data_IF_374274460513
#
_entry.id   IF_374274460513
#
_cell.length_a   1.000
_cell.length_b   1.000
_cell.length_c   1.000
_cell.angle_alpha   90.00
_cell.angle_beta   90.00
_cell.angle_gamma   90.00
#
_symmetry.space_group_name_H-M   'P 1'
#
loop_
_entity.id
_entity.type
_entity.pdbx_description
1 polymer ?
#
# COMPACT_ATOMS: atom_id res chain seq x y z
N UNK A 1 35.64 7.09 -32.90
CA UNK A 1 36.98 7.48 -31.58
C UNK A 1 36.49 7.83 -30.66
N UNK A 2 36.73 6.81 -29.43
CA UNK A 2 35.88 7.03 -28.13
C UNK A 2 36.61 7.67 -27.39
N UNK A 3 36.50 9.11 -26.79
CA UNK A 3 37.52 9.91 -26.35
C UNK A 3 37.04 9.88 -24.83
N UNK A 4 37.63 9.09 -24.48
CA UNK A 4 37.89 8.58 -23.12
C UNK A 4 38.93 10.06 -21.66
N UNK A 5 37.67 10.64 -21.21
CA UNK A 5 37.85 11.90 -20.88
C UNK A 5 39.17 11.38 -19.89
N UNK A 6 40.35 11.69 -19.58
CA UNK A 6 41.44 11.52 -18.31
C UNK A 6 40.88 12.27 -16.92
N UNK A 7 40.38 11.83 -16.08
CA UNK A 7 39.93 12.04 -14.76
C UNK A 7 40.93 11.75 -13.54
N UNK A 8 41.42 13.02 -13.04
CA UNK A 8 42.56 12.41 -11.82
C UNK A 8 41.87 12.05 -10.62
N UNK A 9 41.95 10.50 -10.33
CA UNK A 9 41.31 10.05 -9.48
C UNK A 9 42.01 10.18 -8.01
N UNK A 10 41.49 10.90 -6.98
CA UNK A 10 41.96 10.74 -5.67
C UNK A 10 41.59 9.62 -4.93
N UNK A 11 42.69 9.22 -4.54
CA UNK A 11 42.11 7.71 -3.31
C UNK A 11 41.92 8.36 -1.93
N UNK A 12 40.18 8.04 -1.75
CA UNK A 12 39.55 8.40 -0.63
C UNK A 12 40.43 7.97 0.70
N UNK A 13 40.07 8.55 2.03
CA UNK A 13 40.55 7.55 3.16
C UNK A 13 39.89 6.51 3.45
N UNK A 14 38.32 6.54 3.30
CA UNK A 14 37.30 5.82 3.47
C UNK A 14 36.43 6.17 2.43
N UNK A 15 35.74 4.60 2.43
CA UNK A 15 34.49 4.74 1.43
C UNK A 15 32.91 4.78 2.07
N UNK A 16 32.51 4.47 3.24
CA UNK A 16 31.06 4.53 3.64
C UNK A 16 31.53 5.24 4.99
N UNK A 17 30.61 5.37 5.95
CA UNK A 17 30.22 6.18 6.88
C UNK A 17 30.13 4.78 8.26
N UNK A 18 31.09 4.69 9.34
CA UNK A 18 31.31 3.75 9.89
C UNK A 18 29.97 2.67 10.17
N UNK A 19 28.74 3.30 10.55
CA UNK A 19 27.84 2.46 10.59
C UNK A 19 27.50 1.66 9.22
N UNK A 20 27.63 1.97 8.29
CA UNK A 20 28.17 1.59 6.86
C UNK A 20 29.02 0.40 6.59
N UNK A 21 30.12 1.04 7.17
CA UNK A 21 30.93 -0.12 7.13
C UNK A 21 31.18 -1.24 7.76
N UNK A 22 30.48 -1.04 9.08
CA UNK A 22 30.09 -2.19 9.95
C UNK A 22 29.15 -3.00 9.26
N UNK A 23 28.03 -2.40 8.35
CA UNK A 23 27.53 -3.49 8.22
C UNK A 23 27.27 -4.28 6.98
N UNK A 24 27.98 -3.78 5.71
CA UNK A 24 28.53 -4.02 4.43
C UNK A 24 29.95 -4.27 4.14
N UNK A 25 31.03 -4.07 4.80
CA UNK A 25 31.86 -3.77 4.92
C UNK A 25 32.76 -2.69 4.84
N UNK A 26 33.76 -2.46 5.34
CA UNK A 26 34.65 -0.77 4.64
C UNK A 26 34.91 -0.96 3.68
N UNK A 27 35.34 -1.72 2.95
CA UNK A 27 36.12 -2.20 1.38
C UNK A 27 34.78 -1.86 0.40
N UNK A 28 33.38 -1.13 0.63
CA UNK A 28 32.28 -1.51 -0.16
C UNK A 28 31.37 -0.06 0.12
N UNK A 29 31.88 0.79 -1.27
CA UNK A 29 31.15 1.52 -1.48
C UNK A 29 29.69 1.45 -1.45
N UNK A 30 29.35 2.03 -0.46
CA UNK A 30 27.70 2.04 -0.26
C UNK A 30 26.55 2.50 -1.35
N UNK A 31 25.17 2.04 -1.49
CA UNK A 31 24.62 2.66 -2.60
C UNK A 31 23.84 3.71 -1.77
N UNK A 32 23.27 4.69 -2.80
CA UNK A 32 22.31 5.78 -2.22
C UNK A 32 21.36 5.89 -0.89
N UNK A 33 20.59 4.59 -1.74
CA UNK A 33 19.50 4.14 -0.65
C UNK A 33 20.21 3.50 0.95
N UNK A 34 21.70 2.79 0.83
CA UNK A 34 22.11 2.05 1.86
C UNK A 34 22.38 3.64 2.99
N UNK A 35 23.15 4.40 2.43
CA UNK A 35 23.13 5.89 2.83
C UNK A 35 22.18 6.66 3.48
N UNK A 36 21.22 6.46 2.49
CA UNK A 36 20.02 7.37 2.89
C UNK A 36 18.91 6.72 4.22
N UNK A 37 19.18 5.55 4.60
CA UNK A 37 18.35 4.31 5.40
C UNK A 37 19.04 3.70 6.37
N UNK A 38 20.20 3.13 6.21
CA UNK A 38 20.57 1.91 7.23
C UNK A 38 21.12 2.71 8.45
N UNK A 39 20.51 1.96 9.78
CA UNK A 39 21.27 2.59 11.00
C UNK A 39 20.80 4.11 11.36
N UNK A 40 19.95 4.65 10.56
CA UNK A 40 19.99 6.49 11.18
C UNK A 40 18.91 6.50 12.13
N UNK A 41 18.04 5.68 12.67
CA UNK A 41 17.13 5.84 13.89
C UNK A 41 18.01 6.09 14.58
N UNK A 42 17.51 6.92 15.64
CA UNK A 42 18.21 6.90 17.28
C UNK A 42 17.50 5.87 17.77
N UNK A 43 18.85 4.97 18.78
CA UNK A 43 18.46 3.39 18.92
C UNK A 43 18.47 3.68 20.55
N UNK A 44 18.84 4.35 21.41
CA UNK A 44 19.34 4.49 23.08
C UNK A 44 19.47 5.93 23.51
N UNK A 45 20.01 6.27 24.60
CA UNK A 45 19.96 7.37 25.42
C UNK A 45 19.06 8.26 25.55
N UNK A 46 17.25 7.82 24.94
CA UNK A 46 16.45 8.47 25.46
C UNK A 46 16.53 9.77 26.57
N UNK A 47 16.43 10.75 26.74
CA UNK A 47 16.27 11.64 27.49
C UNK A 47 14.81 11.50 28.35
N UNK A 48 13.60 11.47 27.97
CA UNK A 48 12.62 11.32 28.44
C UNK A 48 11.69 10.00 27.99
N UNK A 49 10.84 9.26 28.85
CA UNK A 49 9.73 8.75 28.07
C UNK A 49 8.43 9.52 27.17
N UNK A 50 8.01 8.85 26.94
CA UNK A 50 6.76 9.74 25.80
C UNK A 50 5.45 9.86 26.35
N UNK A 51 5.54 10.81 26.75
CA UNK A 51 3.92 11.24 27.44
C UNK A 51 2.69 10.56 27.15
N UNK A 52 2.71 10.24 26.18
CA UNK A 52 1.49 9.76 25.66
C UNK A 52 1.41 7.86 25.39
N UNK A 53 2.50 7.57 26.09
CA UNK A 53 3.05 6.02 26.10
C UNK A 53 4.33 5.26 27.45
N UNK A 54 3.96 5.73 28.42
CA UNK A 54 5.06 5.84 29.40
C UNK A 54 5.42 4.46 29.87
N UNK A 55 5.07 3.40 29.34
CA UNK A 55 5.60 2.19 29.39
C UNK A 55 6.68 1.92 28.38
N UNK A 56 6.87 2.47 27.41
CA UNK A 56 7.60 2.23 26.57
C UNK A 56 8.98 3.59 26.33
N UNK A 57 10.01 3.31 25.32
CA UNK A 57 10.70 4.36 24.89
C UNK A 57 10.63 5.15 23.68
N UNK A 58 10.95 5.84 23.49
CA UNK A 58 11.47 6.39 21.36
C UNK A 58 11.40 5.12 21.30
N UNK A 59 10.78 4.88 19.81
CA UNK A 59 11.74 4.06 19.22
C UNK A 59 11.67 2.27 19.71
N UNK A 60 10.58 2.34 20.37
CA UNK A 60 10.81 0.67 21.10
C UNK A 60 10.23 -0.04 20.12
N UNK A 61 10.90 -1.13 19.84
CA UNK A 61 10.82 -2.33 19.05
C UNK A 61 9.64 -3.00 20.02
N UNK A 62 9.25 -3.21 20.86
CA UNK A 62 7.73 -3.46 21.80
C UNK A 62 6.34 -3.21 21.54
N UNK A 63 6.10 -2.26 20.05
CA UNK A 63 5.41 -2.07 19.82
C UNK A 63 4.49 -2.87 19.11
N UNK A 64 5.75 -4.08 18.37
CA UNK A 64 4.86 -4.84 18.41
C UNK A 64 5.33 -6.13 18.83
N UNK A 65 4.00 -7.72 18.87
CA UNK A 65 4.67 -8.63 19.07
C UNK A 65 5.63 -9.73 18.25
N UNK A 66 5.73 -8.76 17.20
CA UNK A 66 6.83 -9.76 16.68
C UNK A 66 8.07 -9.24 16.76
N UNK A 67 9.18 -10.54 16.58
CA UNK A 67 10.65 -9.98 17.13
C UNK A 67 11.44 -10.34 16.50
N UNK A 68 12.43 -9.28 15.40
CA UNK A 68 14.02 -9.40 14.94
C UNK A 68 15.11 -9.31 15.26
N UNK A 69 15.74 -10.22 15.02
CA UNK A 69 16.93 -9.71 15.69
C UNK A 69 17.73 -8.94 15.19
N UNK A 70 17.40 -8.24 13.76
CA UNK A 70 17.95 -6.59 13.18
C UNK A 70 16.67 -6.93 12.12
N UNK A 71 15.75 -5.31 12.71
CA UNK A 71 15.06 -4.45 11.90
C UNK A 71 15.08 -4.34 10.86
N UNK A 72 16.45 -3.87 10.35
CA UNK A 72 16.81 -3.68 9.12
C UNK A 72 16.83 -4.25 8.46
N UNK A 73 16.67 -5.83 8.36
CA UNK A 73 16.45 -6.71 7.87
C UNK A 73 14.63 -6.65 6.71
N UNK A 74 14.03 -6.12 7.25
CA UNK A 74 12.92 -5.36 6.61
C UNK A 74 13.03 -4.70 5.67
N UNK A 75 13.48 -4.90 4.74
CA UNK A 75 13.93 -3.97 3.34
C UNK A 75 13.02 -4.21 2.43
N UNK A 76 12.90 -2.35 1.49
CA UNK A 76 12.05 -2.87 0.32
C UNK A 76 12.74 -3.11 -1.05
N UNK A 77 12.66 -4.00 -1.73
CA UNK A 77 13.47 -4.34 -2.94
C UNK A 77 13.63 -3.04 -3.62
N UNK A 78 12.49 -2.30 -3.73
CA UNK A 78 13.02 -1.53 -4.55
C UNK A 78 13.79 -0.21 -4.46
N UNK A 79 14.33 -0.11 -3.24
CA UNK A 79 15.45 0.62 -2.65
C UNK A 79 14.95 2.21 -2.51
N UNK A 80 13.74 2.56 -2.76
CA UNK A 80 13.36 3.60 -2.41
C UNK A 80 13.74 4.30 -1.12
N UNK A 81 14.71 5.21 -1.69
CA UNK A 81 14.56 6.43 -0.66
C UNK A 81 13.89 7.45 -1.35
N UNK A 82 14.10 8.79 -0.35
CA UNK A 82 13.17 9.88 -1.21
C UNK A 82 13.71 9.96 -2.62
N UNK A 83 14.58 10.28 -2.74
CA UNK A 83 14.58 10.88 -4.36
C UNK A 83 14.35 9.36 -5.01
N UNK A 84 14.70 8.83 -5.26
CA UNK A 84 14.58 7.63 -5.80
C UNK A 84 12.92 7.33 -6.28
N UNK A 85 11.90 7.06 -5.15
CA UNK A 85 10.88 7.76 -4.41
C UNK A 85 9.82 8.62 -5.67
N UNK A 86 10.35 9.60 -4.98
CA UNK A 86 9.66 11.06 -5.92
C UNK A 86 9.90 11.11 -7.46
N UNK A 87 11.28 10.38 -8.01
CA UNK A 87 11.28 9.97 -9.62
C UNK A 87 10.25 9.11 -10.11
N UNK A 88 10.01 8.23 -9.28
CA UNK A 88 9.22 7.04 -9.47
C UNK A 88 8.08 7.53 -9.60
N UNK A 89 7.49 8.04 -8.82
CA UNK A 89 6.00 8.64 -8.67
C UNK A 89 5.46 9.93 -9.40
N UNK A 90 6.83 10.78 -9.72
CA UNK A 90 6.78 11.66 -10.91
C UNK A 90 6.13 11.18 -12.49
N UNK A 91 6.94 10.30 -12.45
CA UNK A 91 6.85 9.51 -13.82
C UNK A 91 5.23 8.53 -14.05
N UNK A 92 4.83 8.17 -12.82
CA UNK A 92 3.32 7.74 -12.89
C UNK A 92 2.59 8.56 -12.92
N UNK A 93 2.54 9.59 -11.91
CA UNK A 93 1.87 10.80 -12.47
C UNK A 93 1.63 11.50 -13.32
N UNK A 94 2.54 11.98 -14.04
CA UNK A 94 2.94 12.11 -15.62
C UNK A 94 1.68 11.17 -16.62
N UNK A 95 1.85 9.90 -16.49
CA UNK A 95 0.77 9.00 -17.05
C UNK A 95 -0.42 8.62 -16.64
N UNK A 96 -0.67 8.89 -15.49
CA UNK A 96 -2.09 9.24 -14.87
C UNK A 96 -2.51 10.54 -15.39
N UNK A 97 -1.95 11.73 -15.09
CA UNK A 97 -2.16 12.83 -15.64
C UNK A 97 -2.81 13.37 -17.51
N UNK A 98 -1.62 12.56 -18.24
CA UNK A 98 -2.01 12.08 -19.39
C UNK A 98 -3.15 11.61 -19.93
N UNK A 99 -3.53 10.10 -18.85
CA UNK A 99 -4.78 9.82 -18.82
C UNK A 99 -6.01 10.25 -18.95
N UNK A 100 -5.81 11.35 -17.69
CA UNK A 100 -6.98 12.12 -17.57
C UNK A 100 -7.30 13.53 -18.69
N UNK A 101 -6.32 13.87 -18.79
CA UNK A 101 -5.93 14.91 -19.88
C UNK A 101 -6.99 14.20 -20.81
N UNK A 102 -6.41 13.34 -21.78
CA UNK A 102 -7.21 12.28 -22.94
C UNK A 102 -8.48 11.98 -22.95
N UNK A 103 -9.16 11.66 -21.67
CA UNK A 103 -10.54 11.28 -21.37
C UNK A 103 -11.08 12.21 -21.38
N UNK A 104 -10.82 13.43 -20.83
CA UNK A 104 -11.63 14.80 -20.46
C UNK A 104 -11.61 15.34 -22.20
N UNK A 105 -10.83 15.31 -23.32
CA UNK A 105 -10.04 16.19 -23.63
C UNK A 105 -10.95 15.29 -25.18
N UNK A 106 -11.10 14.23 -24.95
CA UNK A 106 -11.81 13.06 -25.99
C UNK A 106 -13.26 13.30 -25.60
N UNK A 107 -13.72 13.53 -24.80
CA UNK A 107 -15.12 13.38 -23.90
C UNK A 107 -15.50 11.96 -23.87
N UNK A 108 -14.46 11.40 -23.81
CA UNK A 108 -14.60 9.55 -23.32
C UNK A 108 -15.76 9.52 -22.06
N UNK A 109 -15.82 10.10 -21.32
CA UNK A 109 -16.27 9.98 -19.67
C UNK A 109 -18.21 10.18 -20.54
N UNK A 110 -18.25 10.97 -21.55
CA UNK A 110 -20.16 11.13 -22.35
C UNK A 110 -19.91 9.80 -22.67
N UNK A 111 -19.01 9.21 -23.30
CA UNK A 111 -19.37 8.13 -24.52
C UNK A 111 -19.80 6.96 -22.76
N UNK A 112 -19.47 6.94 -22.01
CA UNK A 112 -20.25 5.73 -20.88
C UNK A 112 -21.52 5.69 -20.55
N UNK A 113 -21.89 4.32 -20.72
CA UNK A 113 -23.32 4.15 -20.97
C UNK A 113 -23.87 4.41 -19.15
N UNK A 114 -24.86 4.84 -19.18
CA UNK A 114 -25.66 5.47 -17.61
C UNK A 114 -25.30 4.38 -16.69
N UNK A 115 -25.33 3.28 -16.98
CA UNK A 115 -25.07 2.33 -15.78
C UNK A 115 -23.75 1.88 -15.43
N UNK A 116 -22.91 2.27 -16.67
CA UNK A 116 -21.71 1.90 -16.42
C UNK A 116 -20.88 2.97 -15.70
N UNK A 117 -21.09 3.94 -15.72
CA UNK A 117 -21.19 5.39 -15.45
C UNK A 117 -20.95 5.17 -13.72
N UNK A 118 -22.46 4.73 -13.40
CA UNK A 118 -23.49 4.64 -12.08
C UNK A 118 -22.65 3.34 -11.38
N UNK A 119 -22.59 2.39 -11.87
CA UNK A 119 -21.42 1.45 -11.52
C UNK A 119 -20.36 1.49 -10.98
N UNK A 120 -19.42 2.18 -11.53
CA UNK A 120 -18.11 2.77 -11.50
C UNK A 120 -18.07 3.81 -10.40
N UNK A 121 -19.00 4.86 -10.33
CA UNK A 121 -19.39 5.84 -9.26
C UNK A 121 -19.69 5.09 -7.89
N UNK A 122 -20.56 4.23 -8.04
CA UNK A 122 -21.21 3.89 -6.71
C UNK A 122 -20.15 2.47 -5.98
N UNK A 123 -19.19 1.67 -7.15
CA UNK A 123 -17.85 1.13 -6.46
C UNK A 123 -16.59 1.61 -6.08
N UNK A 124 -16.09 2.72 -6.82
CA UNK A 124 -15.05 3.06 -6.78
C UNK A 124 -14.97 4.25 -6.10
N UNK A 125 -15.60 5.40 -6.11
CA UNK A 125 -15.67 6.79 -5.79
C UNK A 125 -15.60 6.49 -4.08
N UNK A 126 -16.63 6.11 -3.51
CA UNK A 126 -16.04 5.77 -1.92
C UNK A 126 -15.29 5.03 -1.20
N UNK A 127 -14.49 4.06 -2.29
CA UNK A 127 -13.10 3.62 -1.87
C UNK A 127 -11.93 4.41 -1.74
N UNK A 128 -11.95 6.20 -1.87
CA UNK A 128 -11.19 7.29 -1.41
C UNK A 128 -11.26 6.91 -0.09
N UNK A 129 -12.27 6.93 0.40
CA UNK A 129 -12.85 6.44 2.08
C UNK A 129 -11.29 5.66 2.77
N UNK A 130 -11.50 4.17 2.01
CA UNK A 130 -10.47 3.27 2.50
C UNK A 130 -9.48 3.92 2.47
N UNK A 131 -8.76 4.05 1.01
CA UNK A 131 -7.34 5.05 0.94
C UNK A 131 -7.29 5.85 1.46
N UNK A 132 -7.89 6.92 1.87
CA UNK A 132 -7.52 7.78 3.17
C UNK A 132 -7.55 7.03 4.16
N UNK A 133 -8.02 6.14 4.85
CA UNK A 133 -7.49 5.23 6.23
C UNK A 133 -6.70 4.50 5.65
N UNK A 134 -5.76 3.77 4.65
CA UNK A 134 -4.62 3.55 4.68
C UNK A 134 -3.10 4.37 4.74
N UNK A 135 -3.71 5.77 4.08
CA UNK A 135 -3.00 6.86 4.39
C UNK A 135 -2.86 6.71 6.35
N UNK A 136 -3.54 7.23 6.87
CA UNK A 136 -3.52 6.79 8.43
C UNK A 136 -2.89 5.70 8.70
N UNK A 137 -3.02 4.65 8.59
CA UNK A 137 -2.75 3.33 9.59
C UNK A 137 -1.27 3.70 8.71
N UNK A 138 -0.59 3.55 7.53
CA UNK A 138 0.88 3.46 7.33
C UNK A 138 1.22 4.65 7.94
N UNK A 139 0.81 5.72 8.13
CA UNK A 139 1.51 6.94 8.58
C UNK A 139 1.54 6.41 10.26
N UNK A 140 0.31 5.96 11.07
CA UNK A 140 1.04 5.43 11.98
C UNK A 140 2.12 4.25 11.95
N UNK A 141 1.73 3.00 11.11
CA UNK A 141 3.21 2.23 10.91
C UNK A 141 4.44 3.28 10.62
N UNK A 142 4.40 4.11 10.21
CA UNK A 142 6.26 5.07 10.18
C UNK A 142 6.43 5.61 11.61
N UNK A 143 5.23 5.67 12.01
CA UNK A 143 5.34 6.55 13.49
C UNK A 143 5.93 5.47 14.55
N UNK A 144 5.34 4.49 14.70
CA UNK A 144 5.39 3.59 15.53
C UNK A 144 6.23 2.00 15.07
N UNK A 145 6.48 2.08 14.25
CA UNK A 145 7.91 1.44 13.43
C UNK A 145 8.94 1.66 13.80
N UNK A 146 10.14 0.34 14.17
CA UNK A 146 11.14 0.54 14.03
C UNK A 146 11.90 0.17 12.93
N UNK A 147 13.16 1.52 12.68
CA UNK A 147 13.72 1.33 11.61
C UNK A 147 13.28 1.81 10.62
N UNK A 148 14.34 2.87 9.81
CA UNK A 148 14.34 4.04 9.15
C UNK A 148 13.68 3.06 8.01
N UNK A 149 14.46 2.17 7.57
CA UNK A 149 14.46 0.92 6.14
C UNK A 149 12.76 1.02 6.08
N UNK A 150 12.37 0.49 6.74
CA UNK A 150 10.96 -0.36 7.21
C UNK A 150 9.93 1.35 6.84
N UNK A 151 10.09 2.62 8.01
CA UNK A 151 9.29 3.41 8.15
C UNK A 151 9.25 4.60 7.22
N UNK A 152 10.28 4.75 6.32
CA UNK A 152 10.03 5.07 4.86
C UNK A 152 9.36 4.49 4.23
N UNK A 153 9.93 3.27 3.90
CA UNK A 153 8.67 2.74 2.74
C UNK A 153 6.99 2.66 3.28
N UNK A 154 6.83 2.84 4.45
CA UNK A 154 5.63 2.81 4.69
C UNK A 154 5.17 4.32 4.64
N UNK A 155 5.70 5.44 4.71
CA UNK A 155 5.24 6.48 4.76
C UNK A 155 5.11 7.10 3.45
N UNK A 156 6.67 6.37 2.57
CA UNK A 156 6.27 6.60 1.19
C UNK A 156 4.89 5.83 0.73
N UNK A 157 3.73 4.68 1.01
CA UNK A 157 2.67 4.13 0.95
C UNK A 157 1.50 4.62 1.65
N UNK A 158 1.89 5.29 2.55
CA UNK A 158 0.93 6.36 3.23
C UNK A 158 0.61 7.53 1.85
N UNK A 159 1.24 8.28 1.60
CA UNK A 159 1.44 9.02 0.45
C UNK A 159 0.83 8.65 -0.67
N UNK A 160 1.04 7.36 -0.97
CA UNK A 160 0.79 7.03 -1.97
C UNK A 160 -0.69 7.13 -2.19
N UNK A 161 -1.26 6.55 -1.37
CA UNK A 161 -2.89 5.93 -0.74
C UNK A 161 -3.35 7.60 -0.75
N UNK A 162 -3.15 8.43 -0.22
CA UNK A 162 -3.65 10.00 -0.46
C UNK A 162 -3.26 10.08 -1.47
N UNK A 163 -2.72 10.27 -2.31
CA UNK A 163 -3.02 10.06 -4.33
C UNK A 163 -3.75 9.51 -4.93
N UNK A 164 -4.13 8.15 -4.55
CA UNK A 164 -5.33 6.94 -4.97
C UNK A 164 -6.40 8.20 -4.22
N UNK A 165 -6.60 8.11 -2.88
CA UNK A 165 -7.96 9.12 -2.38
C UNK A 165 -8.09 10.04 -3.49
N UNK A 166 -7.05 10.90 -4.40
CA UNK A 166 -7.25 12.27 -5.07
C UNK A 166 -7.54 11.94 -6.59
N UNK A 167 -6.99 10.60 -6.93
CA UNK A 167 -7.48 9.75 -8.48
C UNK A 167 -9.06 9.54 -8.23
N UNK A 168 -9.47 8.96 -6.95
CA UNK A 168 -10.37 8.52 -7.12
C UNK A 168 -11.62 9.71 -7.31
N UNK A 169 -11.10 10.97 -6.44
CA UNK A 169 -11.84 11.83 -6.32
C UNK A 169 -12.12 12.68 -7.56
N UNK A 170 -10.96 12.81 -8.22
CA UNK A 170 -10.85 13.20 -9.67
C UNK A 170 -11.86 12.59 -10.23
N UNK A 171 -11.88 11.16 -10.63
CA UNK A 171 -12.46 10.13 -11.86
C UNK A 171 -13.96 10.74 -11.31
N UNK A 172 -14.32 10.64 -9.75
CA UNK A 172 -15.80 11.01 -9.38
C UNK A 172 -15.93 12.60 -9.82
N UNK A 173 -15.36 13.49 -10.25
CA UNK A 173 -15.95 14.64 -10.55
C UNK A 173 -15.62 14.83 -12.41
N UNK A 174 -14.81 13.52 -13.02
CA UNK A 174 -14.77 13.81 -14.11
C UNK A 174 -15.76 12.94 -15.04
N UNK A 175 -15.97 11.88 -14.25
CA UNK A 175 -17.10 10.83 -14.76
C UNK A 175 -18.81 11.61 -14.42
N UNK A 176 -18.97 11.76 -13.26
CA UNK A 176 -20.06 12.86 -12.61
C UNK A 176 -19.99 14.15 -12.24
N UNK A 177 -20.10 14.77 -11.39
CA UNK A 177 -19.43 16.10 -10.86
C UNK A 177 -19.27 16.53 -9.03
N UNK A 178 -19.45 17.43 -9.03
CA UNK A 178 -19.52 17.67 -7.24
C UNK A 178 -20.28 17.16 -6.35
N UNK A 179 -21.47 16.76 -6.82
CA UNK A 179 -22.69 16.18 -6.29
C UNK A 179 -21.99 14.49 -6.15
N UNK A 180 -21.49 13.93 -6.94
CA UNK A 180 -21.56 12.60 -6.87
C UNK A 180 -20.34 12.41 -5.70
N UNK A 181 -19.47 13.52 -5.53
CA UNK A 181 -18.46 13.29 -4.21
C UNK A 181 -19.70 13.75 -2.83
N UNK A 182 -20.32 14.01 -2.79
CA UNK A 182 -21.28 13.87 -1.35
C UNK A 182 -22.11 12.74 -1.49
N UNK A 183 -22.75 12.30 -2.48
CA UNK A 183 -23.32 10.50 -2.84
C UNK A 183 -22.68 10.08 -2.50
N UNK A 184 -21.35 10.09 -2.95
CA UNK A 184 -20.54 8.84 -2.54
C UNK A 184 -19.88 9.05 -0.80
N UNK A 185 -20.01 9.75 -0.44
CA UNK A 185 -19.98 10.09 1.17
C UNK A 185 -21.44 9.48 1.79
N UNK A 186 -22.46 10.13 1.40
CA UNK A 186 -23.72 9.62 1.87
C UNK A 186 -23.65 7.95 2.25
N UNK A 187 -22.97 7.44 0.76
CA UNK A 187 -23.29 5.98 0.26
C UNK A 187 -22.28 5.25 1.76
N UNK A 188 -21.05 6.05 1.70
CA UNK A 188 -20.21 4.99 2.69
C UNK A 188 -20.65 5.65 4.23
N UNK A 189 -21.24 6.42 4.23
CA UNK A 189 -21.99 6.67 5.81
C UNK A 189 -23.31 5.85 5.76
N UNK A 190 -24.19 5.99 5.52
CA UNK A 190 -25.38 5.15 5.63
C UNK A 190 -25.78 4.03 4.68
N UNK A 191 -25.20 3.34 3.77
CA UNK A 191 -25.72 2.17 2.67
C UNK A 191 -25.28 1.12 3.81
N UNK A 192 -25.73 -0.20 3.83
CA UNK A 192 -25.62 -1.17 4.62
C UNK A 192 -24.37 -1.57 3.60
N UNK A 193 -24.57 -1.97 2.58
CA UNK A 193 -23.19 -2.28 1.46
C UNK A 193 -21.89 -1.59 2.10
N UNK A 194 -21.72 -0.88 2.60
CA UNK A 194 -20.36 -0.04 2.96
C UNK A 194 -20.06 0.01 4.43
N UNK A 195 -20.73 -1.01 5.47
CA UNK A 195 -20.76 -0.62 6.16
C UNK A 195 -20.15 -2.08 7.25
N UNK A 196 -20.03 -3.08 6.70
CA UNK A 196 -18.72 -4.02 7.19
C UNK A 196 -17.22 -2.82 6.44
N UNK A 197 -17.40 -3.02 5.12
CA UNK A 197 -15.82 -2.16 5.06
C UNK A 197 -15.69 -1.16 5.65
N UNK A 198 -16.17 -0.21 6.03
CA UNK A 198 -16.36 0.58 6.93
C UNK A 198 -15.79 0.57 8.39
N UNK A 199 -16.80 -0.22 9.22
CA UNK A 199 -16.41 -1.57 10.01
C UNK A 199 -14.98 -1.36 10.39
N UNK A 200 -14.45 -2.45 9.18
CA UNK A 200 -13.05 -2.83 9.32
C UNK A 200 -12.35 -2.05 9.65
N UNK A 201 -12.31 -0.45 8.63
CA UNK A 201 -11.13 0.25 8.55
C UNK A 201 -11.31 0.77 9.54
N UNK A 202 -12.85 1.77 10.62
CA UNK A 202 -12.50 1.83 11.66
C UNK A 202 -11.76 1.30 12.60
N UNK A 203 -11.94 -0.17 12.66
CA UNK A 203 -10.95 -0.93 13.36
C UNK A 203 -9.31 -0.80 13.27
N UNK A 204 -9.32 -0.63 12.13
CA UNK A 204 -7.45 -0.91 11.49
C UNK A 204 -7.11 0.79 12.28
N UNK A 205 -7.42 1.45 11.91
CA UNK A 205 -7.83 3.22 12.61
C UNK A 205 -7.42 2.69 14.23
N UNK A 206 -7.57 2.34 15.13
CA UNK A 206 -7.11 1.83 16.34
C UNK A 206 -6.79 0.63 16.76
N UNK A 207 -6.08 -0.36 15.34
CA UNK A 207 -4.95 -1.07 15.89
C UNK A 207 -3.47 -0.66 15.88
N UNK A 208 -3.29 -0.74 17.53
CA UNK A 208 -2.32 -0.68 18.26
C UNK A 208 -0.35 -1.49 18.02
N UNK A 209 -1.00 -2.59 17.51
CA UNK A 209 0.32 -3.45 17.24
C UNK A 209 0.47 -2.97 15.68
N UNK A 210 1.80 -1.90 15.33
CA UNK A 210 1.76 -1.44 13.79
C UNK A 210 2.26 -3.07 12.90
N UNK A 211 2.79 -4.21 13.58
CA UNK A 211 3.04 -4.67 12.39
C UNK A 211 1.44 -5.54 12.25
N UNK A 212 0.68 -6.00 12.97
CA UNK A 212 -0.28 -6.37 13.21
C UNK A 212 -1.27 -5.60 12.03
N UNK A 213 -1.34 -4.19 12.18
CA UNK A 213 -1.76 -3.24 11.20
C UNK A 213 -1.40 -3.55 9.82
N UNK A 214 -0.08 -3.36 9.74
CA UNK A 214 0.73 -3.66 8.27
C UNK A 214 0.35 -4.92 7.87
N UNK A 215 0.11 -5.89 8.49
CA UNK A 215 -0.72 -7.22 7.80
C UNK A 215 -2.14 -6.98 7.55
N UNK A 216 -2.60 -6.58 8.31
CA UNK A 216 -4.31 -6.54 7.74
C UNK A 216 -4.72 -5.55 7.25
N UNK A 217 -4.16 -4.14 6.37
CA UNK A 217 -4.07 -3.01 6.12
C UNK A 217 -3.27 -4.20 4.73
N UNK A 218 -2.00 -4.02 4.52
CA UNK A 218 -1.46 -3.45 3.73
C UNK A 218 -0.73 -5.13 2.50
N UNK A 219 -0.81 -5.94 3.34
CA UNK A 219 -0.86 -8.06 2.97
C UNK A 219 -2.81 -7.97 2.67
N UNK A 220 -2.90 -8.04 3.67
CA UNK A 220 -4.86 -8.67 3.65
C UNK A 220 -6.23 -8.01 3.18
N UNK A 221 -6.24 -6.25 3.17
CA UNK A 221 -7.34 -5.39 3.08
C UNK A 221 -7.19 -5.54 1.53
N UNK A 222 -5.61 -5.07 1.25
CA UNK A 222 -5.22 -4.19 -0.01
C UNK A 222 -5.14 -5.93 -1.14
N UNK A 223 -4.86 -6.84 -0.47
CA UNK A 223 -4.63 -8.09 -0.68
C UNK A 223 -6.09 -8.80 -1.56
N UNK A 224 -7.12 -8.23 -0.94
CA UNK A 224 -8.28 -8.53 -1.88
C UNK A 224 -8.88 -7.81 -2.32
N UNK A 225 -8.97 -6.27 -1.77
CA UNK A 225 -9.63 -5.34 -2.24
C UNK A 225 -9.36 -4.82 -3.93
N UNK A 226 -8.06 -4.71 -3.52
CA UNK A 226 -7.72 -4.47 -4.96
C UNK A 226 -7.81 -5.27 -6.51
N UNK A 227 -7.88 -6.60 -6.21
CA UNK A 227 -7.68 -7.23 -6.91
C UNK A 227 -9.61 -7.91 -7.42
N UNK A 228 -10.08 -7.29 -6.34
CA UNK A 228 -11.69 -7.25 -6.43
C UNK A 228 -12.09 -5.77 -7.59
N UNK A 229 -11.14 -4.94 -7.22
CA UNK A 229 -12.14 -3.99 -8.08
C UNK A 229 -11.00 -3.65 -9.01
N UNK A 230 -10.21 -3.84 -9.47
CA UNK A 230 -9.17 -3.59 -10.46
C UNK A 230 -9.40 -4.53 -10.89
N UNK A 231 -8.81 -5.45 -10.77
CA UNK A 231 -8.83 -6.58 -11.47
C UNK A 231 -10.05 -7.13 -12.02
N UNK A 232 -10.88 -7.69 -11.33
CA UNK A 232 -12.41 -8.54 -11.47
C UNK A 232 -13.41 -7.32 -11.90
N UNK A 233 -13.74 -6.14 -11.52
CA UNK A 233 -14.87 -4.81 -11.70
C UNK A 233 -14.01 -4.39 -13.00
N UNK A 234 -12.94 -3.80 -13.19
CA UNK A 234 -12.74 -2.76 -14.07
C UNK A 234 -12.13 -3.60 -15.35
N UNK A 235 -11.29 -4.45 -15.04
CA UNK A 235 -10.12 -5.38 -16.09
C UNK A 235 -10.86 -6.65 -17.08
N UNK A 236 -12.09 -7.17 -16.25
CA UNK A 236 -12.82 -8.31 -16.79
C UNK A 236 -14.18 -7.88 -16.81
N UNK A 237 -14.95 -7.20 -15.64
CA UNK A 237 -16.40 -6.62 -16.10
C UNK A 237 -16.76 -5.77 -16.94
N UNK A 238 -15.98 -4.97 -16.63
CA UNK A 238 -16.54 -3.11 -17.47
C UNK A 238 -15.92 -3.32 -18.78
N UNK A 239 -15.12 -3.82 -19.18
CA UNK A 239 -14.74 -3.64 -20.78
C UNK A 239 -15.51 -4.19 -22.01
N UNK A 240 -16.12 -5.15 -21.34
CA UNK A 240 -17.64 -5.39 -21.96
C UNK A 240 -18.89 -4.32 -22.85
N UNK A 241 -18.37 -3.64 -21.95
CA UNK A 241 -19.81 -2.39 -21.45
C UNK A 241 -19.09 -0.95 -21.88
N UNK A 242 -18.12 -0.97 -22.68
CA UNK A 242 -17.27 0.53 -22.88
C UNK A 242 -16.55 1.32 -21.95
N UNK A 243 -15.22 0.24 -21.07
CA UNK A 243 -15.50 0.94 -19.79
C UNK A 243 -13.66 1.84 -20.23
N UNK A 244 -13.82 1.88 -21.30
CA UNK A 244 -11.61 2.84 -21.75
C UNK A 244 -11.69 3.59 -20.85
N UNK A 245 -12.67 4.29 -20.63
CA UNK A 245 -12.39 5.72 -19.64
C UNK A 245 -12.00 5.39 -18.51
N UNK A 246 -12.83 4.73 -17.70
CA UNK A 246 -12.48 4.64 -16.68
C UNK A 246 -11.17 3.02 -16.00
N UNK A 247 -11.00 2.76 -17.43
CA UNK A 247 -9.53 1.48 -17.23
C UNK A 247 -8.55 2.93 -17.08
N UNK A 248 -8.38 4.00 -18.37
CA UNK A 248 -7.62 4.47 -18.45
C UNK A 248 -7.33 5.81 -16.53
N UNK A 249 -8.30 5.91 -15.90
CA UNK A 249 -8.68 6.51 -15.20
C UNK A 249 -8.00 6.21 -13.95
N UNK A 250 -8.08 4.38 -13.80
CA UNK A 250 -7.42 3.88 -12.88
C UNK A 250 -6.36 3.27 -12.78
N UNK A 251 -5.89 3.52 -13.98
CA UNK A 251 -4.20 2.21 -14.58
C UNK A 251 -3.48 3.35 -13.14
N UNK A 252 -3.03 4.14 -12.62
CA UNK A 252 -2.37 4.43 -11.26
C UNK A 252 -2.25 2.70 -10.54
N UNK A 253 -3.33 2.84 -9.88
CA UNK A 253 -3.87 1.92 -8.49
C UNK A 253 -3.93 0.39 -9.47
N UNK A 254 -3.75 0.06 -10.66
CA UNK A 254 -3.13 -1.50 -10.69
C UNK A 254 -1.89 -1.53 -10.91
N UNK A 255 -1.11 -0.29 -12.01
CA UNK A 255 0.22 -0.28 -11.75
C UNK A 255 1.12 -0.27 -10.54
N UNK A 256 0.53 0.46 -9.63
CA UNK A 256 0.95 0.93 -8.26
C UNK A 256 0.50 0.01 -7.27
N UNK A 257 -0.53 -1.06 -6.95
CA UNK A 257 -0.05 -2.82 -6.33
C UNK A 257 0.35 -3.62 -7.21
N UNK A 258 0.34 -3.88 -8.20
CA UNK A 258 1.44 -4.45 -9.05
C UNK A 258 2.87 -4.51 -8.29
N UNK A 259 3.51 -2.97 -8.41
CA UNK A 259 4.85 -2.45 -8.04
C UNK A 259 4.85 -2.72 -6.16
N UNK A 260 3.92 -1.96 -5.31
CA UNK A 260 4.09 -2.48 -4.47
C UNK A 260 3.77 -3.58 -3.51
N UNK A 261 3.16 -4.65 -4.07
CA UNK A 261 3.06 -5.38 -3.45
C UNK A 261 4.15 -5.94 -3.32
N UNK A 262 5.38 -6.34 -3.89
CA UNK A 262 6.65 -6.54 -3.82
C UNK A 262 7.13 -6.42 -2.29
N UNK A 263 7.35 -4.97 -1.92
CA UNK A 263 7.67 -4.81 -0.67
C UNK A 263 6.99 -4.97 0.12
N UNK A 264 6.08 -5.20 0.46
CA UNK A 264 4.73 -5.99 1.31
C UNK A 264 4.96 -7.24 1.58
N UNK A 265 5.37 -7.90 0.19
CA UNK A 265 5.52 -9.46 0.28
C UNK A 265 7.27 -9.80 0.77
N UNK A 266 7.90 -9.10 0.54
CA UNK A 266 9.21 -9.14 1.12
C UNK A 266 9.28 -8.82 2.83
N UNK A 267 8.56 -7.56 3.28
CA UNK A 267 8.61 -7.60 4.52
C UNK A 267 8.05 -8.79 5.46
N UNK A 268 7.07 -9.08 5.12
CA UNK A 268 5.70 -10.62 5.70
C UNK A 268 7.13 -11.45 5.33
N UNK A 269 7.59 -11.72 4.29
CA UNK A 269 7.94 -13.18 4.14
C UNK A 269 9.73 -13.27 4.82
N UNK A 270 9.88 -11.99 5.17
CA UNK A 270 11.59 -12.21 5.89
C UNK A 270 11.30 -12.02 7.59
N UNK A 271 9.88 -11.46 7.85
CA UNK A 271 9.48 -11.86 9.07
C UNK A 271 9.48 -12.66 9.32
N UNK A 272 8.41 -13.97 8.57
CA UNK A 272 8.04 -15.03 8.86
C UNK A 272 9.05 -15.61 8.84
N UNK A 273 10.22 -15.31 8.31
CA UNK A 273 11.39 -16.71 8.26
C UNK A 273 12.51 -16.39 9.21
N UNK A 274 12.04 -15.12 10.31
CA UNK A 274 13.13 -15.11 10.92
C UNK A 274 12.86 -16.05 12.33
N UNK A 275 11.49 -16.84 13.06
CA UNK A 275 11.58 -17.45 13.74
C UNK A 275 9.78 -18.19 13.68
N UNK A 276 10.23 -19.32 13.94
CA UNK A 276 8.70 -20.63 14.20
C UNK A 276 7.63 -19.52 15.32
N UNK A 277 7.99 -18.61 15.93
CA UNK A 277 6.60 -17.58 16.56
C UNK A 277 6.07 -16.59 15.31
N UNK A 278 7.31 -15.86 15.11
CA UNK A 278 6.77 -15.04 14.32
C UNK A 278 5.86 -15.24 12.93
N UNK A 279 6.20 -16.87 12.52
CA UNK A 279 5.79 -17.38 11.62
C UNK A 279 4.15 -17.83 11.77
N UNK A 280 3.67 -18.21 12.99
CA UNK A 280 2.59 -18.50 13.70
C UNK A 280 1.59 -16.88 13.77
N UNK A 281 2.20 -16.30 14.48
CA UNK A 281 1.92 -15.05 14.68
C UNK A 281 1.07 -14.67 13.28
N UNK A 282 1.98 -14.29 12.56
CA UNK A 282 1.39 -13.87 11.36
C UNK A 282 0.30 -14.64 10.81
N UNK A 283 0.93 -15.53 10.63
CA UNK A 283 -0.14 -16.74 9.66
C UNK A 283 -1.98 -16.66 10.95
N UNK A 284 -2.04 -16.36 11.85
CA UNK A 284 -3.15 -16.16 12.73
C UNK A 284 -3.12 -14.85 12.53
N UNK A 285 -2.74 -13.65 12.72
CA UNK A 285 -3.01 -12.55 11.93
C UNK A 285 -3.73 -12.35 10.71
N UNK A 286 -3.01 -12.71 9.81
CA UNK A 286 -2.98 -13.03 8.13
C UNK A 286 -4.62 -13.65 8.14
N UNK A 287 -5.27 -15.22 8.87
CA UNK A 287 -5.96 -15.88 8.64
C UNK A 287 -7.15 -14.84 9.66
N UNK A 288 -7.41 -14.40 11.01
CA UNK A 288 -8.25 -13.46 11.20
C UNK A 288 -8.85 -12.40 10.56
N UNK A 289 -7.63 -11.95 10.40
CA UNK A 289 -8.03 -10.11 9.17
C UNK A 289 -8.88 -10.46 7.35
N UNK A 290 -8.41 -11.90 7.05
CA UNK A 290 -8.72 -12.19 6.21
C UNK A 290 -10.27 -12.78 6.13
N UNK A 291 -10.35 -13.49 6.88
CA UNK A 291 -12.12 -13.74 7.21
C UNK A 291 -13.05 -12.12 7.39
N UNK A 292 -12.01 -11.60 8.42
CA UNK A 292 -13.08 -10.04 8.55
C UNK A 292 -12.82 -9.26 7.46
N UNK A 293 -12.05 -9.96 6.65
CA UNK A 293 -12.10 -8.54 5.47
C UNK A 293 -12.76 -9.20 4.18
N UNK A 294 -12.95 -10.98 3.95
CA UNK A 294 -14.15 -11.15 3.35
C UNK A 294 -15.35 -10.91 3.12
N UNK A 295 -15.66 -10.83 4.39
CA UNK A 295 -16.85 -10.71 5.06
C UNK A 295 -16.99 -9.12 4.74
N UNK A 296 -16.42 -8.38 5.08
CA UNK A 296 -16.29 -6.98 4.76
C UNK A 296 -16.42 -6.70 3.29
N UNK A 297 -16.08 -7.65 2.62
CA UNK A 297 -16.61 -6.98 1.13
C UNK A 297 -17.27 -8.04 0.01
N UNK A 298 -17.75 -8.76 0.99
CA UNK A 298 -18.89 -9.47 0.71
C UNK A 298 -20.06 -8.57 0.06
N UNK A 299 -21.09 -7.62 0.89
CA UNK A 299 -21.93 -6.64 0.09
C UNK A 299 -21.30 -5.58 -0.85
N UNK A 300 -20.02 -5.07 -0.96
CA UNK A 300 -19.05 -4.74 -1.75
C UNK A 300 -19.54 -5.25 -3.08
N UNK A 301 -18.90 -6.48 -3.01
CA UNK A 301 -19.14 -7.77 -4.20
C UNK A 301 -20.36 -8.19 -4.65
N UNK A 302 -21.32 -8.56 -3.98
CA UNK A 302 -23.09 -8.58 -4.14
C UNK A 302 -23.69 -7.41 -5.28
N UNK A 303 -22.91 -6.36 -4.68
CA UNK A 303 -23.88 -5.02 -5.46
C UNK A 303 -23.06 -4.68 -6.53
N UNK A 304 -21.61 -5.04 -6.87
CA UNK A 304 -20.71 -4.95 -7.76
C UNK A 304 -20.84 -5.74 -9.00
N UNK A 305 -21.25 -7.20 -8.91
CA UNK A 305 -21.35 -8.59 -9.32
C UNK A 305 -22.33 -9.56 -9.43
N UNK A 306 -23.80 -8.74 -8.58
CA UNK A 306 -24.65 -9.53 -8.29
C UNK A 306 -24.85 -11.17 -8.52
N UNK A 307 -24.88 -11.77 -9.49
CA UNK A 307 -25.17 -13.50 -9.11
C UNK A 307 -23.85 -13.94 -9.42
N UNK A 308 -22.80 -13.24 -9.90
CA UNK A 308 -21.14 -13.80 -9.88
C UNK A 308 -20.47 -13.71 -8.90
N UNK A 309 -21.23 -12.72 -7.57
CA UNK A 309 -20.40 -12.08 -6.61
C UNK A 309 -19.50 -13.33 -5.59
N UNK A 310 -20.61 -14.69 -5.63
CA UNK A 310 -19.30 -15.74 -4.53
C UNK A 310 -18.41 -16.09 -5.29
N UNK A 311 -18.30 -16.86 -7.08
CA UNK A 311 -17.37 -16.69 -7.44
C UNK A 311 -16.18 -15.76 -7.60
N UNK A 312 -16.32 -14.88 -7.40
CA UNK A 312 -15.40 -13.79 -7.69
C UNK A 312 -14.57 -13.50 -6.52
N UNK A 313 -15.51 -13.49 -5.39
CA UNK A 313 -14.67 -13.73 -3.59
C UNK A 313 -13.93 -14.75 -3.87
N UNK A 314 -14.29 -15.67 -3.99
CA UNK A 314 -13.70 -17.48 -4.16
C UNK A 314 -12.33 -17.35 -5.04
N UNK A 315 -12.57 -16.58 -6.07
CA UNK A 315 -11.49 -15.99 -7.24
C UNK A 315 -10.00 -15.52 -6.41
N UNK A 316 -10.78 -14.28 -5.90
CA UNK A 316 -10.02 -13.25 -5.09
C UNK A 316 -9.14 -14.34 -3.92
N UNK A 317 -10.30 -14.60 -2.86
CA UNK A 317 -9.47 -15.24 -1.88
C UNK A 317 -8.38 -16.43 -2.28
N UNK A 318 -8.81 -16.97 -3.51
CA UNK A 318 -7.53 -18.22 -3.98
C UNK A 318 -6.53 -18.00 -4.14
N UNK A 319 -6.37 -16.85 -4.93
CA UNK A 319 -5.38 -15.92 -5.35
C UNK A 319 -4.61 -15.24 -4.62
N UNK A 320 -5.23 -14.66 -3.52
CA UNK A 320 -4.94 -14.00 -1.73
C UNK A 320 -3.82 -15.65 -1.60
N UNK A 321 -4.54 -16.74 -0.99
CA UNK A 321 -4.15 -17.44 -0.22
C UNK A 321 -2.78 -17.85 -0.86
N UNK A 322 -2.94 -18.14 -2.32
CA UNK A 322 -1.58 -18.72 -3.06
C UNK A 322 -0.67 -17.46 -2.42
N UNK A 323 -0.78 -16.26 -2.52
CA UNK A 323 0.16 -15.47 -2.47
C UNK A 323 0.59 -15.55 -0.93
N UNK A 324 0.09 -15.50 -0.35
CA UNK A 324 0.31 -15.83 1.25
C UNK A 324 1.08 -17.01 1.67
N UNK A 325 0.71 -18.37 0.96
CA UNK A 325 1.52 -19.43 0.92
C UNK A 325 3.12 -19.25 0.27
N UNK A 326 3.21 -18.55 -0.24
CA UNK A 326 4.22 -18.22 -1.36
C UNK A 326 5.13 -17.21 0.04
N UNK A 327 4.59 -16.49 1.37
CA UNK A 327 5.44 -15.53 2.07
C UNK A 327 5.55 -16.68 3.34
N UNK A 328 5.71 -18.22 2.95
CA UNK A 328 5.54 -18.85 4.44
C UNK A 328 4.73 -18.92 5.47
N UNK A 329 3.47 -18.28 5.05
CA UNK A 329 2.06 -17.99 5.74
C UNK A 329 0.97 -19.46 5.77
N UNK A 330 0.11 -19.98 7.05
CA UNK A 330 -0.48 -20.78 6.69
C UNK A 330 -1.51 -20.30 6.77
N UNK A 331 -2.54 -20.07 5.93
CA UNK A 331 -4.27 -19.54 5.93
C UNK A 331 -5.11 -20.58 5.00
#
# INVERSE_FOLDING_TARGET
>A
MQIDLRTVAIEPKRLAFDHLARRFGANKQPSRYQEGSYDLQPTHNFHYRPSWDPQRELYDARRTAIVMADWYALKDPRQFYYGSYTQARARQQEAAEASFEFVESRGLAALLSPELRDDALGLLLPLRHVAWAADLNNCGICADGYGTVLTQAAMYHAMDNLGIAQYLTRLGLLLGDVESLAVAKREWLEAPRWQPLRRLVENLLVQRDWFELFVAQNLVLDGLLYPLAYIEAVDKRYPQRGSAAVTMLTAFMTDWFAETGKWVDAVVKTAAAESDANRALLSQWTAAWRDRALAALEPVAASAFGDDSAEVLATVAQTFASRAAKLGLTV
#
